data_IF_520270957232
#
_entry.id   IF_520270957232
#
_cell.length_a   1.000
_cell.length_b   1.000
_cell.length_c   1.000
_cell.angle_alpha   90.00
_cell.angle_beta   90.00
_cell.angle_gamma   90.00
#
_symmetry.space_group_name_H-M   'P 1'
#
loop_
_entity.id
_entity.type
_entity.pdbx_description
1 polymer ?
#
# COMPACT_ATOMS: atom_id res chain seq x y z
N UNK A 1 -30.99 0.01 2.97
CA UNK A 1 -29.54 0.52 2.65
C UNK A 1 -28.56 -0.22 2.07
N UNK A 2 -28.81 -1.69 1.39
CA UNK A 2 -28.27 -2.35 0.55
C UNK A 2 -26.83 -1.79 -0.37
N UNK A 3 -26.08 -1.23 0.77
CA UNK A 3 -24.57 -1.42 0.05
C UNK A 3 -23.88 -2.68 -0.65
N UNK A 4 -24.22 -2.57 -1.98
CA UNK A 4 -23.44 -4.02 -2.20
C UNK A 4 -22.19 -4.44 -1.89
N UNK A 5 -21.71 -5.29 -1.10
CA UNK A 5 -20.52 -5.64 -0.74
C UNK A 5 -19.43 -5.22 -1.62
N UNK A 6 -19.88 -5.79 -2.95
CA UNK A 6 -18.35 -5.78 -4.46
C UNK A 6 -18.23 -3.91 -4.30
N UNK A 7 -19.09 -3.16 -4.37
CA UNK A 7 -18.50 -1.63 -4.55
C UNK A 7 -17.50 -1.30 -3.63
N UNK A 8 -17.80 -1.46 -2.16
CA UNK A 8 -16.60 -0.69 -1.56
C UNK A 8 -15.30 -1.81 -1.84
N UNK A 9 -15.13 -3.01 -2.11
CA UNK A 9 -14.17 -3.74 -2.71
C UNK A 9 -13.07 -3.18 -3.84
N UNK A 10 -14.55 -2.53 -4.69
CA UNK A 10 -13.87 -2.82 -5.89
C UNK A 10 -13.05 -1.26 -5.89
N UNK A 11 -13.38 -0.68 -5.29
CA UNK A 11 -13.28 0.83 -4.73
C UNK A 11 -11.82 1.05 -3.84
N UNK A 12 -11.93 0.01 -3.18
CA UNK A 12 -10.63 -0.58 -2.08
C UNK A 12 -9.50 -1.01 -3.59
N UNK A 13 -9.94 -1.81 -4.11
CA UNK A 13 -8.79 -2.48 -5.00
C UNK A 13 -8.19 -1.32 -6.10
N UNK A 14 -9.05 -0.40 -6.57
CA UNK A 14 -8.66 0.83 -7.38
C UNK A 14 -7.73 1.61 -6.55
N UNK A 15 -7.98 1.95 -5.17
CA UNK A 15 -7.15 2.39 -3.98
C UNK A 15 -5.63 1.86 -4.46
N UNK A 16 -5.52 1.19 -4.07
CA UNK A 16 -4.44 -0.13 -4.02
C UNK A 16 -3.72 -0.43 -5.29
N UNK A 17 -3.98 0.02 -6.86
CA UNK A 17 -3.38 0.01 -7.81
C UNK A 17 -3.29 1.38 -8.36
N UNK A 18 -4.06 2.12 -7.47
CA UNK A 18 -3.67 3.52 -7.63
C UNK A 18 -2.30 3.91 -6.75
N UNK A 19 -2.30 3.51 -5.56
CA UNK A 19 -1.14 3.20 -5.00
C UNK A 19 0.29 2.61 -5.76
N UNK A 20 0.35 1.77 -6.78
CA UNK A 20 0.61 0.90 -6.96
C UNK A 20 0.98 -0.15 -6.33
N UNK A 21 -0.33 -0.97 -5.99
CA UNK A 21 0.29 -1.97 -4.78
C UNK A 21 -0.57 -3.32 -5.86
N UNK A 22 0.34 -4.19 -5.87
CA UNK A 22 -0.05 -5.66 -6.67
C UNK A 22 -1.37 -6.14 -6.67
N UNK A 23 -2.28 -5.84 -6.80
CA UNK A 23 -3.77 -6.70 -6.51
C UNK A 23 -3.78 -8.39 -6.59
N UNK A 24 -2.60 -8.82 -7.35
CA UNK A 24 -2.58 -9.94 -7.21
C UNK A 24 -1.87 -10.72 -6.03
N UNK A 25 -1.32 -9.77 -5.24
CA UNK A 25 -1.32 -10.43 -3.90
C UNK A 25 -1.83 -10.28 -3.04
N UNK A 26 -2.89 -10.01 -2.98
CA UNK A 26 -3.97 -9.34 -1.73
C UNK A 26 -5.14 -10.29 -2.00
N UNK A 27 -5.65 -11.05 -1.10
CA UNK A 27 -6.81 -12.22 -1.14
C UNK A 27 -7.99 -10.99 -0.81
N UNK A 28 -9.01 -11.68 -1.34
CA UNK A 28 -10.32 -11.02 -0.72
C UNK A 28 -10.89 -10.48 0.85
N UNK A 29 -10.12 -11.85 1.25
CA UNK A 29 -9.83 -11.58 2.73
C UNK A 29 -9.16 -10.36 3.37
N UNK A 30 -8.06 -10.45 2.89
CA UNK A 30 -7.19 -8.84 3.59
C UNK A 30 -7.39 -7.77 3.10
N UNK A 31 -8.30 -7.57 1.64
CA UNK A 31 -9.24 -6.88 1.55
C UNK A 31 -10.25 -6.02 2.57
N UNK A 32 -10.83 -7.44 3.03
CA UNK A 32 -11.52 -7.17 4.33
C UNK A 32 -11.35 -6.90 5.31
N UNK A 33 -10.53 -6.98 5.61
CA UNK A 33 -9.24 -6.64 7.25
C UNK A 33 -8.81 -5.50 6.97
N UNK A 34 -8.53 -4.79 6.19
CA UNK A 34 -8.16 -3.36 5.47
C UNK A 34 -8.93 -2.39 5.79
N UNK A 35 -10.39 -3.18 5.04
CA UNK A 35 -11.69 -2.53 5.54
C UNK A 35 -11.88 -2.45 6.48
N UNK A 36 -12.56 -3.29 7.37
CA UNK A 36 -13.06 -3.02 8.53
C UNK A 36 -11.49 -2.02 9.31
N UNK A 37 -10.40 -2.17 9.38
CA UNK A 37 -9.38 -1.67 10.19
C UNK A 37 -9.20 -0.04 9.67
N UNK A 38 -10.19 0.81 8.55
CA UNK A 38 -10.59 1.77 8.64
C UNK A 38 -9.62 2.22 7.08
N UNK A 39 -9.02 1.75 6.34
CA UNK A 39 -7.54 1.72 5.18
C UNK A 39 -8.95 1.64 3.93
N UNK A 40 -9.63 2.51 3.90
CA UNK A 40 -10.93 2.45 2.57
C UNK A 40 -10.65 3.55 1.55
N UNK A 41 -9.17 4.15 1.95
CA UNK A 41 -8.69 5.37 1.01
C UNK A 41 -7.06 5.26 0.33
N UNK A 42 -6.82 5.96 -0.55
CA UNK A 42 -5.29 6.04 -1.20
C UNK A 42 -4.57 6.55 0.16
N UNK A 43 -5.25 7.66 0.56
CA UNK A 43 -4.56 8.69 1.96
C UNK A 43 -4.75 7.56 3.33
N UNK A 44 -5.99 6.58 3.69
CA UNK A 44 -5.96 5.80 4.25
C UNK A 44 -4.22 5.29 4.15
N UNK A 45 -4.17 4.20 3.19
CA UNK A 45 -3.13 3.59 2.65
C UNK A 45 -1.44 3.88 2.41
N UNK A 46 -1.78 5.01 2.30
CA UNK A 46 -0.27 6.11 1.97
C UNK A 46 -0.26 6.52 4.22
N UNK A 47 -0.93 6.67 4.96
CA UNK A 47 -1.10 6.97 5.97
C UNK A 47 -0.18 5.80 6.89
N UNK A 48 -0.97 4.21 6.64
CA UNK A 48 -0.82 3.15 7.33
C UNK A 48 0.75 2.85 7.37
N UNK A 49 0.72 2.53 8.59
CA UNK A 49 2.56 2.12 9.69
C UNK A 49 2.49 0.81 9.74
N UNK A 50 3.80 0.08 9.45
CA UNK A 50 3.99 -1.17 9.42
C UNK A 50 2.88 -1.69 10.47
N UNK A 51 3.13 -1.22 11.95
CA UNK A 51 2.40 -1.78 12.84
C UNK A 51 0.84 -1.65 12.52
N UNK A 52 0.01 -0.15 12.42
CA UNK A 52 -1.31 -0.49 11.82
C UNK A 52 -1.49 -2.22 11.00
N UNK A 53 -0.57 -1.99 9.86
CA UNK A 53 -0.78 -3.16 9.20
C UNK A 53 -0.84 -4.95 9.88
N UNK A 54 -0.02 -4.47 10.36
CA UNK A 54 0.33 -5.67 11.41
C UNK A 54 -0.60 -5.86 12.28
N UNK A 55 -1.12 -5.03 13.29
CA UNK A 55 -2.31 -5.01 13.77
C UNK A 55 -3.34 -5.39 13.45
N UNK A 56 -3.87 -5.75 11.76
CA UNK A 56 -4.67 -5.73 11.43
C UNK A 56 -4.78 -6.99 11.07
N UNK A 57 -3.71 -7.63 11.17
CA UNK A 57 -3.08 -8.98 11.06
C UNK A 57 -2.73 -9.48 9.32
N UNK A 58 -2.45 -8.34 8.38
CA UNK A 58 -1.82 -8.50 7.26
C UNK A 58 -0.33 -9.65 7.39
N UNK A 59 -0.22 -10.51 6.49
CA UNK A 59 1.12 -10.67 6.59
C UNK A 59 2.02 -10.09 6.47
N UNK A 60 3.40 -10.25 7.40
CA UNK A 60 4.43 -8.95 7.08
C UNK A 60 4.54 -8.98 5.40
N UNK A 61 4.94 -10.37 5.01
CA UNK A 61 5.25 -9.90 3.40
C UNK A 61 4.23 -8.63 2.63
N UNK A 62 2.68 -8.99 3.18
CA UNK A 62 2.42 -7.56 2.07
C UNK A 62 2.20 -6.50 3.02
N UNK A 63 2.61 -6.25 4.35
CA UNK A 63 2.58 -5.20 4.88
C UNK A 63 4.68 -4.73 4.06
N UNK A 64 5.39 -5.26 3.49
CA UNK A 64 6.55 -5.20 3.56
C UNK A 64 6.48 -3.89 1.64
N UNK A 65 5.60 -5.12 1.12
CA UNK A 65 5.09 -4.71 -0.66
C UNK A 65 4.59 -3.20 -0.03
N UNK A 66 3.13 -3.06 0.73
CA UNK A 66 2.93 -2.02 0.86
C UNK A 66 3.78 -0.49 1.00
N UNK A 67 4.68 -0.84 1.97
CA UNK A 67 5.97 0.24 2.78
C UNK A 67 7.07 -0.08 1.65
N UNK A 68 7.15 -0.36 0.60
CA UNK A 68 7.90 -0.30 -0.51
C UNK A 68 7.16 0.35 -1.62
N UNK A 69 6.54 0.22 -1.65
CA UNK A 69 5.24 0.61 -2.66
C UNK A 69 5.00 2.50 -1.94
N UNK A 70 5.05 2.69 -0.63
CA UNK A 70 5.16 4.18 -0.18
C UNK A 70 6.38 4.52 -0.47
N UNK A 71 7.66 4.34 -0.37
CA UNK A 71 8.62 4.83 -0.36
C UNK A 71 8.75 4.68 -2.27
N UNK A 72 8.83 3.87 -3.33
CA UNK A 72 8.51 4.36 -4.38
C UNK A 72 7.54 5.66 -4.98
N UNK A 73 6.73 5.91 -4.19
CA UNK A 73 5.70 6.83 -4.49
C UNK A 73 6.00 8.21 -3.82
N UNK A 74 7.04 7.97 -2.61
CA UNK A 74 7.60 9.35 -1.85
C UNK A 74 8.62 10.14 -2.93
N UNK A 75 8.75 9.12 -3.93
CA UNK A 75 10.15 9.42 -4.68
C UNK A 75 11.56 8.81 -4.00
N UNK A 76 12.65 8.50 -4.88
CA UNK A 76 13.72 8.30 -4.02
C UNK A 76 14.70 9.55 -3.54
N UNK A 77 14.07 9.62 -2.43
CA UNK A 77 15.55 10.34 -1.51
C UNK A 77 16.57 9.37 -2.10
N UNK A 78 16.95 9.71 -3.05
CA UNK A 78 18.60 9.39 -3.54
C UNK A 78 19.40 10.43 -3.03
N UNK A 79 20.24 9.74 -1.35
CA UNK A 79 21.15 9.46 -1.37
C UNK A 79 21.51 8.86 -2.56
N UNK A 80 22.10 8.95 -3.60
CA UNK A 80 22.75 8.66 -4.93
C UNK A 80 24.24 8.84 -4.34
N UNK A 81 24.78 7.67 -3.61
CA UNK A 81 25.89 7.42 -3.76
C UNK A 81 26.26 6.92 -5.08
N UNK A 82 26.29 8.16 -6.14
CA UNK A 82 27.28 8.33 -7.34
C UNK A 82 26.93 9.37 -7.90
N UNK A 83 27.58 10.50 -7.82
CA UNK A 83 27.69 10.90 -9.61
C UNK A 83 28.68 11.34 -9.95
N UNK A 84 29.35 10.69 -10.99
CA UNK A 84 30.57 10.61 -11.30
C UNK A 84 31.09 12.10 -12.03
N UNK A 85 32.84 11.83 -12.00
CA UNK A 85 33.52 12.75 -12.72
C UNK A 85 34.93 12.63 -12.52
N UNK A 86 35.74 11.86 -12.88
CA UNK A 86 36.91 12.22 -12.83
C UNK A 86 37.08 13.01 -13.48
N UNK A 87 37.84 13.72 -13.77
CA UNK A 87 39.20 14.26 -14.61
C UNK A 87 40.16 15.56 -13.26
N UNK A 88 41.06 15.38 -13.44
CA UNK A 88 42.29 15.57 -13.09
C UNK A 88 42.80 17.01 -14.35
#
# INVERSE_FOLDING_TARGET
MDVDPAQPRERQRRALEACGADLTLFEDTDLDILWKNGYRNVRGLRDATREGLMAAGLVPGLVDHILALKAAAAGPSTSSGKSPCARC
#
